data_IF_230248335278
#
_entry.id   IF_230248335278
#
_cell.length_a   1.000
_cell.length_b   1.000
_cell.length_c   1.000
_cell.angle_alpha   90.00
_cell.angle_beta   90.00
_cell.angle_gamma   90.00
#
_symmetry.space_group_name_H-M   'P 1'
#
loop_
_entity.id
_entity.type
_entity.pdbx_description
1 polymer ?
#
# COMPACT_ATOMS: atom_id res chain seq x y z
N UNK A 1 36.29 11.91 31.05
CA UNK A 1 35.06 12.76 31.36
C UNK A 1 33.88 12.11 30.68
N UNK A 2 33.12 11.26 31.38
CA UNK A 2 32.12 10.57 31.09
C UNK A 2 31.22 11.78 31.18
N UNK A 3 30.65 12.24 29.68
CA UNK A 3 29.23 13.13 29.90
C UNK A 3 28.01 12.40 30.22
N UNK A 4 27.49 12.63 31.41
CA UNK A 4 26.51 11.93 31.44
C UNK A 4 25.38 12.05 30.32
N UNK A 5 25.21 10.88 29.80
CA UNK A 5 23.78 10.94 29.10
C UNK A 5 22.36 11.50 29.88
N UNK A 6 22.35 13.04 29.59
CA UNK A 6 20.84 13.27 29.73
C UNK A 6 19.30 11.49 29.51
N UNK A 7 19.12 11.50 30.06
CA UNK A 7 17.76 10.33 29.91
C UNK A 7 17.05 10.62 28.58
N UNK A 8 17.49 10.41 27.83
CA UNK A 8 16.65 11.51 26.26
C UNK A 8 15.25 10.58 26.60
N UNK A 9 14.32 11.68 26.73
CA UNK A 9 12.68 11.39 27.00
C UNK A 9 12.44 10.63 26.32
N UNK A 10 11.88 9.89 25.96
CA UNK A 10 10.96 8.46 25.08
C UNK A 10 10.43 8.88 24.11
N UNK A 11 11.06 9.30 22.92
CA UNK A 11 9.97 9.67 21.79
C UNK A 11 8.39 9.22 21.94
N UNK A 12 7.37 10.42 21.44
CA UNK A 12 6.20 9.65 21.86
C UNK A 12 5.49 9.80 20.53
N UNK A 13 3.98 9.70 20.40
CA UNK A 13 3.22 10.03 19.33
C UNK A 13 3.93 9.81 17.73
N UNK A 14 4.86 8.26 17.87
CA UNK A 14 5.52 8.33 16.92
C UNK A 14 4.38 7.73 15.68
N UNK A 15 4.95 8.27 13.83
CA UNK A 15 4.08 7.67 12.95
C UNK A 15 4.31 8.97 11.65
N UNK A 16 3.58 9.00 11.33
CA UNK A 16 3.41 9.85 9.92
C UNK A 16 3.34 11.47 10.02
N UNK A 17 4.30 11.89 9.68
CA UNK A 17 4.64 13.19 9.48
C UNK A 17 4.12 13.73 8.30
N UNK A 18 4.72 13.69 7.14
CA UNK A 18 4.50 13.65 6.12
C UNK A 18 3.90 12.38 5.39
N UNK A 19 3.51 12.48 3.96
CA UNK A 19 2.96 11.75 3.03
C UNK A 19 3.39 11.95 1.51
N UNK A 20 3.71 11.13 0.65
CA UNK A 20 3.61 11.56 -0.74
C UNK A 20 3.62 10.16 -1.96
N UNK A 21 2.43 10.37 -2.60
CA UNK A 21 2.36 9.38 -3.39
C UNK A 21 2.84 9.23 -4.76
N UNK A 22 2.96 8.90 -5.48
CA UNK A 22 3.66 8.64 -6.82
C UNK A 22 2.90 7.18 -7.73
N UNK A 23 2.18 8.09 -9.01
CA UNK A 23 2.03 6.50 -9.51
C UNK A 23 2.21 7.15 -10.98
N UNK A 24 1.90 6.16 -12.06
CA UNK A 24 1.87 6.66 -13.73
C UNK A 24 0.73 7.61 -14.18
N UNK A 25 1.01 8.54 -15.04
CA UNK A 25 0.25 9.40 -15.33
C UNK A 25 -1.04 8.97 -16.09
N UNK A 26 -1.23 7.60 -16.31
CA UNK A 26 -1.75 6.71 -17.24
C UNK A 26 -2.36 5.88 -16.92
N UNK A 27 -3.80 5.33 -17.29
CA UNK A 27 -4.65 4.40 -16.61
C UNK A 27 -5.33 3.59 -18.16
N UNK A 28 -5.75 2.47 -17.92
CA UNK A 28 -6.86 1.63 -18.85
C UNK A 28 -8.27 1.76 -18.30
N UNK A 29 -9.46 2.19 -18.66
CA UNK A 29 -10.75 1.76 -18.29
C UNK A 29 -10.73 0.03 -17.82
N UNK A 30 -11.28 -0.47 -16.68
CA UNK A 30 -11.66 -1.97 -16.73
C UNK A 30 -13.12 -1.87 -17.45
N UNK A 31 -14.07 -0.86 -17.48
CA UNK A 31 -15.14 -1.67 -18.74
C UNK A 31 -14.77 -1.40 -19.59
N UNK A 32 -13.50 -0.79 -20.29
CA UNK A 32 -13.36 -0.77 -21.92
C UNK A 32 -12.75 -2.55 -22.12
N UNK A 33 -11.93 -2.54 -21.06
CA UNK A 33 -11.41 -3.94 -21.13
C UNK A 33 -12.00 -5.10 -20.62
N UNK A 34 -13.50 -4.80 -20.43
CA UNK A 34 -14.48 -5.78 -20.11
C UNK A 34 -14.55 -5.92 -21.72
N UNK A 35 -14.91 -5.28 -22.71
CA UNK A 35 -15.45 -5.32 -23.84
C UNK A 35 -14.01 -5.79 -24.70
N UNK A 36 -12.98 -5.21 -24.36
CA UNK A 36 -11.68 -5.88 -25.65
C UNK A 36 -11.51 -7.09 -25.36
N UNK A 37 -11.82 -7.96 -23.78
CA UNK A 37 -11.40 -8.80 -23.56
C UNK A 37 -12.49 -10.43 -23.91
N UNK A 38 -13.34 -9.15 -24.32
CA UNK A 38 -14.82 -10.43 -24.66
C UNK A 38 -15.42 -11.08 -23.70
N UNK A 39 -15.63 -10.18 -22.16
CA UNK A 39 -15.99 -11.20 -21.60
C UNK A 39 -17.43 -10.18 -20.94
N UNK A 40 -18.04 -10.86 -19.88
CA UNK A 40 -19.79 -10.51 -19.38
C UNK A 40 -19.34 -8.68 -18.85
N UNK A 41 -20.20 -8.10 -19.18
CA UNK A 41 -20.13 -6.60 -18.49
C UNK A 41 -20.22 -6.90 -17.19
N UNK A 42 -19.63 -5.95 -16.11
CA UNK A 42 -19.55 -5.76 -14.85
C UNK A 42 -18.44 -7.09 -14.34
N UNK A 43 -18.03 -7.79 -15.28
CA UNK A 43 -17.21 -9.00 -14.48
C UNK A 43 -16.06 -7.97 -13.79
N UNK A 44 -15.37 -6.88 -14.39
CA UNK A 44 -14.12 -6.37 -13.22
C UNK A 44 -14.82 -5.39 -12.62
N UNK A 45 -15.79 -4.46 -13.35
CA UNK A 45 -16.58 -3.41 -13.05
C UNK A 45 -17.66 -3.59 -11.44
N UNK A 46 -17.76 -4.58 -11.65
CA UNK A 46 -19.09 -4.94 -10.61
C UNK A 46 -17.92 -6.64 -9.56
N UNK A 47 -17.44 -7.40 -10.02
CA UNK A 47 -17.12 -8.45 -9.78
C UNK A 47 -15.98 -8.01 -8.62
N UNK A 48 -14.75 -7.40 -9.67
CA UNK A 48 -13.38 -6.80 -8.87
C UNK A 48 -14.05 -5.61 -8.13
N UNK A 49 -14.79 -4.99 -8.97
CA UNK A 49 -15.37 -3.47 -8.03
C UNK A 49 -14.38 -2.37 -8.85
N UNK A 50 -13.46 -2.62 -9.93
CA UNK A 50 -12.26 -1.72 -10.07
C UNK A 50 -12.92 -0.76 -11.28
N UNK A 51 -12.21 0.31 -11.62
CA UNK A 51 -12.61 1.40 -12.58
C UNK A 51 -11.54 1.83 -13.28
N UNK A 52 -10.39 1.66 -12.74
CA UNK A 52 -8.82 1.94 -13.82
C UNK A 52 -8.42 1.10 -13.30
N UNK A 53 -7.00 0.83 -14.33
CA UNK A 53 -5.90 0.41 -13.35
C UNK A 53 -4.83 1.10 -14.12
N UNK A 54 -3.81 1.50 -13.32
CA UNK A 54 -2.50 2.46 -13.41
C UNK A 54 -1.46 1.26 -14.10
N UNK A 55 -0.65 1.95 -15.36
CA UNK A 55 0.28 0.67 -15.62
C UNK A 55 1.59 1.32 -16.43
N UNK A 56 2.35 0.77 -16.09
CA UNK A 56 3.94 1.57 -16.61
C UNK A 56 4.38 0.54 -17.87
N UNK A 57 5.19 0.99 -18.65
CA UNK A 57 6.17 0.47 -19.98
C UNK A 57 7.71 0.40 -19.50
N UNK A 58 8.59 0.36 -20.39
CA UNK A 58 9.98 0.09 -19.85
C UNK A 58 10.33 0.93 -19.27
N UNK A 59 9.79 2.83 -19.54
CA UNK A 59 10.49 3.73 -18.93
C UNK A 59 10.20 3.57 -17.64
N UNK A 60 9.34 2.97 -16.85
CA UNK A 60 9.64 3.39 -14.74
C UNK A 60 9.62 1.69 -14.80
N UNK A 61 10.55 1.76 -13.73
CA UNK A 61 10.49 0.13 -12.82
C UNK A 61 10.67 0.79 -10.83
N UNK A 62 10.90 0.07 -10.05
CA UNK A 62 10.45 0.27 -8.75
C UNK A 62 11.53 1.20 -8.28
N UNK A 63 12.57 1.25 -9.04
CA UNK A 63 13.31 2.47 -8.32
C UNK A 63 13.23 3.98 -9.16
N UNK A 64 12.51 4.06 -10.52
CA UNK A 64 11.97 5.22 -10.51
C UNK A 64 10.50 6.22 -9.65
N UNK A 65 10.18 4.80 -9.32
CA UNK A 65 9.09 4.88 -8.15
C UNK A 65 9.48 5.43 -7.07
N UNK A 66 10.35 4.54 -6.62
CA UNK A 66 11.00 5.17 -5.82
C UNK A 66 11.89 6.38 -5.40
N UNK A 67 12.23 6.85 -6.19
CA UNK A 67 13.18 7.63 -6.71
C UNK A 67 12.02 9.28 -6.62
N UNK A 68 11.06 9.45 -7.39
CA UNK A 68 9.89 10.20 -7.66
C UNK A 68 9.03 10.43 -6.24
N UNK A 69 8.84 9.12 -5.31
CA UNK A 69 8.06 9.14 -4.50
C UNK A 69 9.15 9.94 -3.15
N UNK A 70 10.40 9.32 -3.00
CA UNK A 70 11.21 10.03 -1.99
C UNK A 70 11.40 11.82 -2.60
N UNK A 71 12.01 12.14 -3.50
CA UNK A 71 12.18 13.22 -4.16
C UNK A 71 11.40 14.28 -3.68
N UNK A 72 10.09 13.60 -4.61
CA UNK A 72 8.80 14.62 -4.01
C UNK A 72 8.55 14.77 -2.53
N UNK A 73 8.46 13.56 -1.86
CA UNK A 73 8.01 13.97 -0.43
C UNK A 73 9.35 15.17 0.31
N UNK A 74 10.93 14.77 0.06
CA UNK A 74 11.92 16.01 0.39
C UNK A 74 11.74 17.30 -0.15
N UNK A 75 11.38 17.48 -1.61
CA UNK A 75 11.35 18.63 -2.07
C UNK A 75 9.94 19.49 -1.38
N UNK A 76 8.85 19.00 -2.09
CA UNK A 76 7.14 19.32 -1.00
C UNK A 76 6.98 19.90 0.36
N UNK A 77 7.92 18.72 1.20
CA UNK A 77 7.40 19.50 2.27
C UNK A 77 9.30 19.94 3.42
N UNK A 78 10.11 20.25 1.90
CA UNK A 78 11.42 20.74 2.40
C UNK A 78 12.35 20.41 3.15
N UNK A 79 12.45 18.93 3.38
CA UNK A 79 12.72 18.06 4.42
C UNK A 79 14.57 18.19 3.98
N UNK A 80 15.54 18.57 4.79
CA UNK A 80 16.49 18.50 4.67
C UNK A 80 16.47 17.14 4.92
N UNK A 81 17.76 16.60 3.78
CA UNK A 81 18.59 14.95 3.50
C UNK A 81 19.22 14.48 4.61
N UNK A 82 19.76 15.62 5.80
CA UNK A 82 20.56 15.44 6.96
C UNK A 82 20.21 14.64 8.06
N UNK A 83 18.71 15.45 7.72
CA UNK A 83 17.56 14.85 8.98
C UNK A 83 16.67 13.68 8.93
N UNK A 84 17.11 13.20 8.24
CA UNK A 84 17.06 11.20 8.03
C UNK A 84 18.03 10.69 8.29
N UNK A 85 17.94 9.61 9.60
CA UNK A 85 18.64 8.68 10.04
C UNK A 85 18.59 7.43 9.76
N UNK A 86 17.00 6.77 9.11
CA UNK A 86 16.44 5.71 8.32
C UNK A 86 15.90 5.70 7.18
N UNK A 87 16.22 4.72 6.74
CA UNK A 87 15.34 4.46 4.91
C UNK A 87 15.02 3.11 4.63
N UNK A 88 13.97 3.12 4.78
CA UNK A 88 13.45 1.15 4.78
C UNK A 88 12.92 1.30 3.43
N UNK A 89 12.77 0.06 2.38
CA UNK A 89 11.92 0.08 1.44
C UNK A 89 11.43 -1.31 1.64
N UNK A 90 9.33 -0.87 1.36
CA UNK A 90 9.06 -2.39 1.30
C UNK A 90 8.65 -2.19 -0.08
N UNK A 91 9.21 -3.80 -0.64
CA UNK A 91 8.59 -4.31 -2.16
C UNK A 91 9.00 -5.74 -2.74
N UNK A 92 7.67 -5.84 -3.32
CA UNK A 92 8.22 -7.19 -3.55
C UNK A 92 8.51 -7.35 -5.19
N UNK A 93 7.93 -5.74 -6.45
CA UNK A 93 9.17 -5.90 -7.67
C UNK A 93 10.82 -5.79 -7.56
N UNK A 94 11.46 -6.67 -7.70
CA UNK A 94 12.79 -7.14 -7.82
C UNK A 94 13.23 -6.93 -9.38
N UNK A 95 14.34 -5.99 -9.18
CA UNK A 95 15.11 -5.20 -10.56
C UNK A 95 16.39 -5.97 -10.24
N UNK A 96 17.53 -6.60 -9.31
CA UNK A 96 18.15 -6.74 -8.47
C UNK A 96 18.18 -7.66 -7.80
N UNK A 97 18.98 -8.87 -7.58
CA UNK A 97 18.33 -9.81 -6.40
C UNK A 97 19.05 -9.68 -4.84
N UNK A 98 20.42 -8.83 -5.07
CA UNK A 98 21.05 -8.48 -4.19
C UNK A 98 21.26 -7.25 -4.09
N UNK A 99 21.36 -6.00 -4.97
CA UNK A 99 21.28 -4.43 -4.89
C UNK A 99 19.59 -4.26 -4.36
N UNK A 100 20.28 -3.74 -3.44
CA UNK A 100 18.54 -2.91 -2.45
C UNK A 100 18.16 -1.62 -3.34
N UNK A 101 16.70 -1.49 -3.27
CA UNK A 101 15.97 -0.06 -4.15
C UNK A 101 16.53 0.98 -3.14
N UNK A 102 17.05 0.35 -1.78
CA UNK A 102 17.50 1.38 -0.52
C UNK A 102 18.98 2.25 -0.99
N UNK A 103 19.51 1.32 -1.26
CA UNK A 103 20.86 1.69 -2.25
C UNK A 103 20.80 2.52 -3.26
N UNK A 104 19.81 2.29 -4.30
CA UNK A 104 19.37 3.42 -4.82
C UNK A 104 18.77 4.98 -5.23
N UNK A 105 18.10 4.67 -4.09
CA UNK A 105 17.94 6.06 -2.86
C UNK A 105 18.57 6.60 -2.15
N UNK A 106 20.11 6.20 -2.50
CA UNK A 106 21.26 7.47 -1.45
C UNK A 106 21.68 8.24 -2.13
N UNK A 107 21.20 7.84 -3.87
CA UNK A 107 21.52 9.04 -4.58
C UNK A 107 20.97 10.33 -4.61
N UNK A 108 20.06 10.25 -3.65
CA UNK A 108 18.93 11.39 -3.42
C UNK A 108 19.70 12.36 -2.01
N UNK A 109 20.15 11.34 -1.35
CA UNK A 109 21.15 11.81 -0.48
C UNK A 109 22.56 12.49 -0.35
N UNK A 110 23.29 11.48 -1.64
CA UNK A 110 24.64 12.17 -1.61
C UNK A 110 25.27 13.34 -1.74
N UNK A 111 24.45 14.33 -2.46
CA UNK A 111 24.88 16.18 -2.53
C UNK A 111 25.18 16.50 -1.39
N UNK A 112 24.09 16.39 -0.24
CA UNK A 112 24.02 16.49 1.22
C UNK A 112 25.22 15.94 1.97
N UNK A 113 26.35 14.74 1.88
CA UNK A 113 26.98 14.45 2.18
C UNK A 113 26.46 13.30 3.41
N UNK A 114 25.16 13.21 3.29
CA UNK A 114 24.23 12.14 4.32
C UNK A 114 24.10 10.89 4.06
N UNK A 115 25.67 9.97 4.51
CA UNK A 115 25.54 8.39 3.60
C UNK A 115 25.12 7.38 5.48
N UNK A 116 25.02 8.37 6.84
CA UNK A 116 25.06 7.19 7.76
C UNK A 116 23.26 7.31 7.77
N UNK A 117 22.81 6.65 6.99
CA UNK A 117 21.12 6.27 6.98
C UNK A 117 21.08 4.74 7.18
N UNK A 118 20.46 4.13 8.14
CA UNK A 118 19.98 2.91 8.20
C UNK A 118 19.15 2.00 7.62
N UNK A 119 18.37 0.91 7.57
CA UNK A 119 17.35 0.63 6.78
C UNK A 119 18.25 -0.07 5.11
N UNK A 120 16.88 -1.19 4.67
CA UNK A 120 17.43 -1.44 3.68
C UNK A 120 16.02 -2.11 3.11
N UNK A 121 15.80 -3.18 2.26
CA UNK A 121 14.79 -3.26 1.79
C UNK A 121 14.01 -4.48 2.54
N UNK A 122 12.15 -4.46 2.65
CA UNK A 122 11.83 -5.28 3.42
C UNK A 122 10.97 -6.31 2.27
N UNK A 123 10.95 -7.45 2.39
CA UNK A 123 9.94 -8.40 1.22
C UNK A 123 9.31 -9.63 1.87
N UNK A 124 8.11 -9.36 1.67
CA UNK A 124 7.06 -10.61 1.67
C UNK A 124 5.77 -10.43 1.12
N UNK A 125 6.12 -10.59 -0.08
CA UNK A 125 4.89 -10.13 -0.87
C UNK A 125 4.07 -8.57 -0.88
N UNK A 126 2.82 -8.38 -0.72
CA UNK A 126 2.63 -6.93 -0.44
C UNK A 126 2.67 -6.67 1.22
N UNK A 127 3.18 -7.15 1.86
CA UNK A 127 3.37 -7.21 3.47
C UNK A 127 4.60 -6.46 3.67
N UNK A 128 5.51 -6.36 2.79
CA UNK A 128 7.13 -5.98 3.02
C UNK A 128 7.21 -3.93 3.47
N UNK A 129 6.24 -3.39 3.07
CA UNK A 129 6.21 -1.94 3.44
C UNK A 129 5.88 -1.78 5.13
N UNK A 130 4.79 -2.90 5.19
CA UNK A 130 4.56 -2.93 7.01
C UNK A 130 5.56 -3.24 7.53
N UNK A 131 5.66 -4.64 7.27
CA UNK A 131 7.45 -4.46 8.25
C UNK A 131 8.52 -3.96 7.91
N UNK A 132 8.86 -2.74 6.62
CA UNK A 132 9.92 -1.48 6.82
C UNK A 132 9.11 -0.57 7.81
N UNK A 133 7.90 -0.28 8.29
CA UNK A 133 6.87 1.07 8.79
C UNK A 133 7.36 0.26 10.08
N UNK A 134 7.35 -1.18 10.89
CA UNK A 134 7.69 -1.45 11.83
C UNK A 134 8.89 -1.40 12.57
N UNK A 135 9.56 -1.66 11.11
CA UNK A 135 11.29 -1.35 11.78
C UNK A 135 11.50 0.44 12.32
N UNK A 136 10.99 1.07 10.96
CA UNK A 136 11.46 2.40 10.93
C UNK A 136 10.76 2.73 12.91
N UNK A 137 9.26 2.83 12.92
CA UNK A 137 8.53 2.91 14.72
C UNK A 137 10.08 2.42 15.56
N UNK A 138 10.54 1.54 15.39
CA UNK A 138 10.89 -0.08 16.04
C UNK A 138 12.30 0.89 16.63
N UNK A 139 12.74 1.36 15.43
CA UNK A 139 14.24 2.46 15.30
C UNK A 139 13.99 3.52 15.95
N UNK A 140 12.91 4.35 16.07
CA UNK A 140 12.62 5.35 16.75
C UNK A 140 12.60 5.20 18.31
N UNK A 141 11.60 4.34 18.63
CA UNK A 141 11.55 4.17 20.45
C UNK A 141 13.32 3.75 20.44
N UNK A 142 13.87 3.33 19.90
CA UNK A 142 15.36 2.23 20.04
C UNK A 142 16.30 3.06 20.96
N UNK A 143 17.20 2.91 22.03
CA UNK A 143 18.45 3.13 22.30
C UNK A 143 19.44 3.98 20.76
N UNK A 144 19.16 3.04 19.58
CA UNK A 144 20.14 3.24 18.90
C UNK A 144 19.36 4.80 18.06
N UNK A 145 18.33 4.88 18.42
CA UNK A 145 17.50 6.40 17.77
C UNK A 145 18.24 7.45 18.01
N UNK A 146 18.91 8.32 16.90
CA UNK A 146 19.75 9.38 16.77
C UNK A 146 19.30 10.59 16.87
N UNK A 147 18.09 10.84 16.91
CA UNK A 147 16.86 11.99 16.99
C UNK A 147 16.63 12.71 15.45
N UNK A 148 17.12 11.80 14.02
CA UNK A 148 16.59 12.34 13.20
C UNK A 148 15.29 11.31 12.74
N UNK A 149 14.75 11.46 11.82
CA UNK A 149 13.44 11.17 11.04
C UNK A 149 13.66 9.93 10.55
N UNK A 150 12.96 9.23 9.92
CA UNK A 150 12.70 7.72 9.17
C UNK A 150 11.58 7.84 7.98
N UNK A 151 12.18 7.53 6.80
CA UNK A 151 11.13 7.48 5.56
C UNK A 151 11.52 5.70 5.10
N UNK A 152 9.84 5.71 4.85
CA UNK A 152 9.18 4.54 4.60
C UNK A 152 8.57 4.51 3.28
N UNK A 153 9.32 3.94 2.33
CA UNK A 153 8.92 3.56 1.25
C UNK A 153 8.31 2.21 0.27
N UNK A 154 6.65 2.34 0.15
CA UNK A 154 6.08 0.73 -0.35
C UNK A 154 5.46 1.63 -1.52
N UNK A 155 6.51 0.77 -2.56
CA UNK A 155 5.78 0.74 -4.14
C UNK A 155 5.82 -0.69 -4.77
N UNK A 156 5.26 -0.71 -5.72
CA UNK A 156 5.40 -1.97 -6.56
C UNK A 156 4.45 -1.78 -7.72
N UNK A 157 5.09 -2.29 -9.08
CA UNK A 157 4.59 -2.66 -10.13
C UNK A 157 3.73 -3.79 -10.16
N UNK A 158 2.23 -4.26 -10.32
CA UNK A 158 1.59 -5.48 -10.01
C UNK A 158 1.18 -5.22 -11.46
N UNK A 159 2.40 -6.40 -12.12
CA UNK A 159 1.61 -7.29 -13.60
C UNK A 159 1.07 -8.66 -13.34
N UNK A 160 0.36 -8.91 -14.21
CA UNK A 160 -0.03 -10.19 -14.20
C UNK A 160 -0.40 -10.86 -16.08
N UNK A 161 0.36 -12.19 -16.36
CA UNK A 161 0.40 -12.57 -17.42
C UNK A 161 -1.67 -12.55 -18.13
N UNK A 162 -1.04 -12.86 -19.36
CA UNK A 162 -2.70 -12.49 -19.76
C UNK A 162 -3.42 -13.63 -19.37
N UNK A 163 -4.67 -13.02 -19.00
CA UNK A 163 -6.00 -13.95 -18.16
C UNK A 163 -6.77 -13.08 -17.41
N UNK A 164 -7.03 -13.94 -16.21
CA UNK A 164 -8.03 -13.37 -15.36
C UNK A 164 -7.63 -12.49 -14.58
N UNK A 165 -6.16 -12.55 -13.89
CA UNK A 165 -5.52 -11.66 -12.83
C UNK A 165 -5.54 -10.61 -13.45
N UNK A 166 -5.25 -10.07 -14.76
CA UNK A 166 -4.07 -9.28 -15.53
C UNK A 166 -5.28 -7.72 -14.39
N UNK A 167 -6.45 -7.87 -14.93
CA UNK A 167 -7.46 -6.97 -14.52
C UNK A 167 -7.44 -6.42 -12.59
N UNK A 168 -6.23 -7.12 -12.17
CA UNK A 168 -6.25 -6.82 -10.66
C UNK A 168 -4.79 -6.29 -10.73
N UNK A 169 -4.09 -5.53 -11.29
CA UNK A 169 -2.99 -4.99 -11.38
C UNK A 169 -2.75 -3.78 -10.96
N UNK A 170 -1.26 -3.18 -11.00
CA UNK A 170 -1.67 -1.48 -11.01
C UNK A 170 -0.48 -1.11 -10.64
N UNK A 171 0.04 -0.01 -10.24
CA UNK A 171 1.35 0.78 -9.88
C UNK A 171 1.13 1.60 -9.19
N UNK A 172 2.28 1.77 -8.59
CA UNK A 172 2.48 2.92 -7.37
C UNK A 172 3.51 2.57 -5.96
N UNK A 173 3.74 3.86 -5.55
CA UNK A 173 4.48 3.97 -4.74
C UNK A 173 4.50 5.40 -3.61
N UNK A 174 4.55 4.87 -2.51
CA UNK A 174 4.27 6.17 -1.21
C UNK A 174 5.30 6.25 -0.23
N UNK A 175 5.68 7.18 -0.37
CA UNK A 175 6.80 7.57 0.49
C UNK A 175 6.13 8.03 1.77
N UNK A 176 6.60 7.73 3.21
CA UNK A 176 5.77 8.35 3.97
C UNK A 176 7.01 8.71 5.06
N UNK A 177 7.44 10.00 5.63
CA UNK A 177 7.99 9.95 6.47
C UNK A 177 7.82 9.95 8.24
N UNK A 178 8.43 9.49 8.82
CA UNK A 178 8.40 8.73 10.02
C UNK A 178 9.12 9.62 11.41
N UNK A 179 8.17 10.40 12.13
CA UNK A 179 8.93 10.98 13.54
C UNK A 179 8.03 10.94 15.05
N UNK A 180 8.67 11.47 16.11
CA UNK A 180 7.54 11.30 17.27
C UNK A 180 6.78 12.63 16.54
N UNK A 181 6.02 12.93 17.75
CA UNK A 181 5.09 14.25 17.09
C UNK A 181 4.24 13.97 16.20
N UNK A 182 3.93 12.81 15.42
CA UNK A 182 3.06 13.19 14.37
C UNK A 182 1.46 13.25 14.33
N UNK A 183 1.27 13.79 13.51
CA UNK A 183 -0.49 14.09 13.43
C UNK A 183 -0.85 12.75 13.11
N UNK A 184 -0.13 11.34 12.58
CA UNK A 184 -0.85 10.20 12.22
C UNK A 184 0.47 9.75 13.31
N UNK A 185 -0.64 8.98 14.33
CA UNK A 185 0.21 8.05 15.37
C UNK A 185 -0.50 6.78 15.38
N UNK A 186 0.65 5.62 15.26
CA UNK A 186 0.73 4.19 15.29
C UNK A 186 0.30 4.28 16.96
N UNK A 187 -0.41 3.00 17.31
CA UNK A 187 -0.86 2.81 18.43
C UNK A 187 0.65 1.70 18.78
N UNK A 188 0.67 1.60 19.63
CA UNK A 188 2.28 0.29 19.78
C UNK A 188 1.46 -1.36 20.13
N UNK A 189 0.40 -1.77 19.43
CA UNK A 189 -0.23 -2.95 19.47
C UNK A 189 -0.30 -3.30 18.49
N UNK A 190 -0.06 -3.97 17.74
CA UNK A 190 0.10 -4.95 16.56
C UNK A 190 -0.99 -6.91 16.77
N UNK A 191 -1.51 -7.35 15.60
CA UNK A 191 -1.85 -8.42 15.79
C UNK A 191 -1.28 -8.95 14.73
N UNK A 192 -0.49 -10.23 14.84
CA UNK A 192 0.20 -10.41 13.28
C UNK A 192 -0.51 -12.13 13.32
N UNK A 193 -0.19 -12.27 12.00
CA UNK A 193 -0.81 -14.12 11.42
C UNK A 193 -0.03 -14.04 10.47
N UNK A 194 0.96 -15.57 10.65
CA UNK A 194 2.08 -15.65 9.62
C UNK A 194 1.64 -17.49 9.41
N UNK A 195 1.86 -17.49 8.36
CA UNK A 195 1.76 -18.95 7.80
C UNK A 195 2.77 -19.16 6.33
N UNK A 196 2.64 -20.82 6.25
CA UNK A 196 3.35 -21.23 5.19
C UNK A 196 2.29 -21.46 3.96
N UNK A 197 2.20 -21.08 2.67
CA UNK A 197 0.95 -20.78 2.07
C UNK A 197 1.94 -20.66 0.54
N UNK A 198 0.91 -20.97 -0.27
CA UNK A 198 1.44 -20.74 -1.71
C UNK A 198 0.34 -20.15 -2.70
N UNK A 199 -0.01 -19.36 -2.01
CA UNK A 199 -0.95 -18.72 -2.55
C UNK A 199 -1.23 -17.72 -3.14
N UNK A 200 0.16 -17.10 -3.19
CA UNK A 200 0.81 -16.02 -4.50
C UNK A 200 2.06 -16.13 -4.33
N UNK A 201 2.64 -16.58 -5.36
CA UNK A 201 4.40 -16.44 -5.05
C UNK A 201 4.88 -16.20 -6.49
N UNK A 202 6.44 -15.53 -6.53
CA UNK A 202 6.98 -15.70 -8.06
C UNK A 202 8.30 -16.49 -7.81
N UNK A 203 8.18 -17.65 -8.41
CA UNK A 203 9.58 -19.28 -8.57
C UNK A 203 10.02 -18.66 -9.35
N UNK A 204 9.74 -18.06 -10.49
CA UNK A 204 10.26 -17.73 -11.88
C UNK A 204 11.06 -16.94 -11.54
N UNK A 205 12.45 -16.15 -11.71
CA UNK A 205 13.00 -15.29 -11.34
C UNK A 205 13.52 -14.35 -12.93
N UNK A 206 12.72 -15.32 -14.02
CA UNK A 206 12.56 -14.25 -14.85
C UNK A 206 11.85 -14.07 -15.90
N UNK A 207 10.59 -14.37 -14.96
CA UNK A 207 9.45 -13.51 -15.10
C UNK A 207 8.89 -12.67 -14.29
N UNK A 208 8.01 -11.43 -14.22
CA UNK A 208 7.67 -10.65 -13.37
C UNK A 208 5.92 -11.18 -13.25
N UNK A 209 5.76 -12.18 -14.08
CA UNK A 209 4.19 -12.73 -13.55
C UNK A 209 4.35 -13.70 -12.29
N UNK A 210 3.64 -13.37 -11.55
CA UNK A 210 3.73 -14.39 -10.00
C UNK A 210 2.66 -15.20 -10.58
N UNK A 211 3.10 -17.15 -9.80
CA UNK A 211 2.21 -17.91 -9.73
C UNK A 211 0.93 -17.44 -8.58
N UNK A 212 -0.29 -17.73 -8.88
CA UNK A 212 -1.45 -17.52 -8.44
C UNK A 212 -2.79 -18.76 -8.44
N UNK A 213 -3.03 -19.32 -7.31
CA UNK A 213 -3.94 -19.81 -6.58
C UNK A 213 -4.82 -18.84 -6.35
N UNK A 214 -5.98 -18.74 -7.14
CA UNK A 214 -6.70 -17.10 -6.91
C UNK A 214 -7.70 -17.77 -6.32
N UNK A 215 -8.61 -18.50 -5.68
CA UNK A 215 -9.25 -19.08 -4.73
C UNK A 215 -8.48 -19.41 -3.57
N UNK A 216 -7.32 -20.40 -3.58
CA UNK A 216 -6.55 -19.85 -2.40
C UNK A 216 -6.23 -18.86 -1.78
N UNK A 217 -5.50 -17.97 -2.48
CA UNK A 217 -5.14 -16.42 -2.16
C UNK A 217 -6.39 -15.67 -1.99
N UNK A 218 -8.03 -15.77 -1.96
CA UNK A 218 -9.06 -15.40 -1.09
C UNK A 218 -9.29 -15.70 0.07
N UNK A 219 -9.14 -17.06 0.60
CA UNK A 219 -9.01 -18.13 1.69
C UNK A 219 -8.38 -17.45 2.51
N UNK A 220 -7.02 -17.18 1.97
CA UNK A 220 -5.50 -17.18 2.74
C UNK A 220 -6.11 -15.23 3.05
N UNK A 221 -6.18 -14.45 2.55
CA UNK A 221 -6.23 -12.89 2.80
C UNK A 221 -7.50 -13.17 4.05
N UNK A 222 -8.59 -13.74 4.24
CA UNK A 222 -9.28 -13.81 4.82
C UNK A 222 -9.15 -14.49 6.30
N UNK A 223 -8.09 -15.46 5.94
CA UNK A 223 -8.33 -16.56 7.25
C UNK A 223 -6.88 -15.73 8.09
N UNK A 224 -6.06 -15.21 7.52
CA UNK A 224 -5.50 -14.18 8.27
C UNK A 224 -5.82 -12.84 8.74
N UNK A 225 -6.74 -12.17 8.13
CA UNK A 225 -7.49 -11.11 9.15
C UNK A 225 -8.35 -11.33 10.08
N UNK A 226 -9.03 -12.99 9.95
CA UNK A 226 -9.41 -13.50 11.19
C UNK A 226 -8.72 -13.85 12.45
N UNK A 227 -7.03 -14.13 11.95
CA UNK A 227 -6.22 -14.79 12.69
C UNK A 227 -5.82 -13.35 13.24
N UNK A 228 -5.60 -12.55 12.60
CA UNK A 228 -4.30 -11.04 12.99
C UNK A 228 -5.47 -10.15 13.79
N UNK A 229 -6.93 -10.58 13.77
CA UNK A 229 -7.72 -9.45 14.35
C UNK A 229 -7.70 -9.98 15.44
N UNK A 230 -8.23 -11.31 15.75
CA UNK A 230 -8.25 -12.52 16.93
C UNK A 230 -6.98 -11.88 18.16
N UNK A 231 -5.85 -11.65 17.32
CA UNK A 231 -4.42 -11.86 17.85
C UNK A 231 -4.34 -10.09 18.43
N UNK A 232 -5.04 -8.86 17.90
CA UNK A 232 -4.67 -7.59 18.04
C UNK A 232 -6.12 -7.25 19.59
N UNK A 233 -7.21 -7.91 19.18
CA UNK A 233 -8.13 -8.10 20.45
C UNK A 233 -7.89 -8.48 21.26
N UNK A 234 -6.73 -10.18 21.52
CA UNK A 234 -6.40 -10.41 23.09
C UNK A 234 -5.55 -9.62 23.45
N UNK A 235 -4.66 -9.11 23.04
CA UNK A 235 -3.63 -7.97 23.31
C UNK A 235 -3.70 -6.54 24.24
N UNK A 236 -5.12 -6.31 23.57
CA UNK A 236 -6.08 -5.35 24.20
C UNK A 236 -6.34 -5.61 25.94
N UNK A 237 -6.00 -4.74 26.09
CA UNK A 237 -6.34 -4.96 28.52
C UNK A 237 -7.90 -4.02 28.57
N UNK A 238 -8.72 -4.59 27.45
CA UNK A 238 -10.30 -3.94 27.62
C UNK A 238 -11.48 -5.21 28.32
N UNK A 239 -11.95 -4.49 28.97
CA UNK A 239 -13.53 -5.43 29.41
C UNK A 239 -14.45 -5.41 28.42
N UNK A 240 -14.21 -4.61 27.68
CA UNK A 240 -15.22 -4.45 26.57
C UNK A 240 -14.58 -5.05 25.01
N UNK A 241 -14.51 -6.15 24.15
CA UNK A 241 -14.20 -6.84 23.09
C UNK A 241 -13.84 -5.48 21.53
N UNK A 242 -12.72 -5.22 21.55
CA UNK A 242 -12.67 -4.39 20.47
C UNK A 242 -13.42 -4.82 19.14
N UNK A 243 -14.17 -3.87 18.30
CA UNK A 243 -14.94 -4.02 16.90
C UNK A 243 -14.72 -3.28 16.36
N UNK A 244 -15.46 -3.03 14.99
CA UNK A 244 -15.14 -1.91 14.02
C UNK A 244 -16.01 -0.58 14.31
N UNK A 245 -17.00 -0.68 15.54
CA UNK A 245 -17.23 0.36 15.95
C UNK A 245 -16.08 1.61 17.25
N UNK A 246 -15.33 0.93 17.09
CA UNK A 246 -13.96 1.54 18.26
C UNK A 246 -12.68 2.09 17.14
N UNK A 247 -13.23 2.26 15.74
CA UNK A 247 -12.43 2.50 14.74
C UNK A 247 -13.82 3.48 13.72
N UNK A 248 -13.23 4.83 13.41
CA UNK A 248 -13.82 5.97 12.69
C UNK A 248 -14.03 5.71 11.32
N UNK A 249 -12.47 4.85 11.15
CA UNK A 249 -12.16 4.30 9.92
C UNK A 249 -11.52 2.93 9.28
N UNK A 250 -11.91 2.21 8.43
CA UNK A 250 -11.25 0.33 8.57
C UNK A 250 -9.94 0.32 6.92
N UNK A 251 -9.05 0.46 7.18
CA UNK A 251 -8.53 0.33 6.10
C UNK A 251 -7.65 -1.22 5.94
N UNK A 252 -7.64 -1.17 4.40
CA UNK A 252 -7.01 -2.70 4.07
C UNK A 252 -6.41 -2.76 3.17
N UNK A 253 -5.31 -3.91 3.00
CA UNK A 253 -4.67 -3.62 1.68
C UNK A 253 -5.86 -4.51 0.53
N UNK A 254 -5.81 -3.81 -0.59
CA UNK A 254 -6.97 -3.59 -1.39
C UNK A 254 -6.16 -4.14 -2.73
N UNK A 255 -6.38 -5.32 -2.79
CA UNK A 255 -6.07 -6.27 -4.24
C UNK A 255 -6.71 -5.45 -5.39
N UNK A 256 -7.65 -5.61 -4.77
CA UNK A 256 -9.09 -4.91 -5.51
C UNK A 256 -10.29 -4.54 -4.67
N UNK A 257 -11.28 -3.78 -4.89
CA UNK A 257 -12.12 -3.22 -3.93
C UNK A 257 -13.38 -4.48 -3.35
N UNK A 258 -13.48 -5.39 -4.34
CA UNK A 258 -14.62 -6.46 -3.85
C UNK A 258 -14.24 -7.28 -2.84
N UNK A 259 -12.31 -7.82 -2.71
CA UNK A 259 -11.77 -8.28 -1.33
C UNK A 259 -11.73 -7.44 -0.28
N UNK A 260 -12.08 -6.23 -0.24
CA UNK A 260 -11.69 -4.93 0.61
C UNK A 260 -13.28 -5.20 1.07
N UNK A 261 -14.05 -5.08 0.42
CA UNK A 261 -15.52 -5.52 0.80
C UNK A 261 -15.86 -6.67 1.58
N UNK A 262 -15.44 -7.59 1.21
CA UNK A 262 -15.62 -8.86 1.73
C UNK A 262 -14.60 -8.93 3.15
N UNK A 263 -13.14 -8.33 3.48
CA UNK A 263 -13.06 -8.18 4.42
C UNK A 263 -13.49 -7.39 5.19
N UNK A 264 -14.21 -6.24 5.56
CA UNK A 264 -14.69 -5.41 6.42
C UNK A 264 -16.14 -6.48 6.30
N UNK A 265 -16.87 -7.22 5.90
CA UNK A 265 -18.14 -8.03 5.85
C UNK A 265 -17.59 -9.07 7.30
N UNK A 266 -15.69 -9.42 6.84
CA UNK A 266 -15.60 -10.61 7.78
C UNK A 266 -15.29 -9.92 9.13
N UNK A 267 -14.87 -8.65 9.22
CA UNK A 267 -14.03 -8.27 10.74
C UNK A 267 -15.72 -7.91 11.17
N UNK A 268 -17.01 -7.44 10.74
CA UNK A 268 -18.59 -7.50 10.99
C UNK A 268 -18.79 -8.74 11.45
N UNK A 269 -18.97 -9.64 11.07
CA UNK A 269 -19.28 -11.24 10.95
C UNK A 269 -18.58 -11.37 12.58
N UNK A 270 -16.89 -10.81 12.30
CA UNK A 270 -16.14 -11.56 13.79
C UNK A 270 -16.49 -10.45 14.94
N UNK A 271 -17.21 -9.91 14.74
CA UNK A 271 -17.52 -9.07 15.55
C UNK A 271 -18.92 -9.08 16.31
N UNK A 272 -20.33 -9.74 15.90
CA UNK A 272 -21.15 -10.63 15.59
C UNK A 272 -20.94 -11.78 16.87
N UNK A 273 -19.87 -12.66 15.86
CA UNK A 273 -19.57 -13.80 17.39
C UNK A 273 -19.35 -13.75 18.41
N UNK A 274 -18.60 -12.59 18.73
CA UNK A 274 -18.26 -12.22 19.96
C UNK A 274 -19.08 -11.37 21.02
N UNK A 275 -20.27 -10.65 20.19
CA UNK A 275 -21.05 -9.94 20.39
C UNK A 275 -22.25 -9.64 20.10
N UNK A 276 -22.97 -10.83 20.19
CA UNK A 276 -24.21 -10.75 19.20
C UNK A 276 -25.40 -9.95 19.45
N UNK A 277 -25.40 -9.47 20.50
CA UNK A 277 -26.28 -7.94 20.93
C UNK A 277 -25.83 -6.77 20.97
N UNK A 278 -24.47 -7.04 20.97
CA UNK A 278 -23.09 -5.44 20.54
C UNK A 278 -24.19 -4.49 19.48
N UNK A 279 -25.07 -4.45 18.93
CA UNK A 279 -25.32 -3.85 17.69
C UNK A 279 -26.72 -3.86 17.23
N UNK A 280 -27.65 -2.98 16.83
CA UNK A 280 -28.48 -3.27 16.35
C UNK A 280 -28.53 -3.63 15.10
N UNK A 281 -27.49 -3.66 14.31
CA UNK A 281 -27.73 -4.25 13.24
C UNK A 281 -27.53 -6.11 13.48
N UNK A 282 -27.39 -6.50 14.54
CA UNK A 282 -27.31 -8.40 14.63
C UNK A 282 -29.00 -8.29 14.67
N UNK A 283 -29.46 -7.37 15.19
CA UNK A 283 -31.02 -7.79 15.65
C UNK A 283 -31.37 -8.76 14.81
N UNK A 284 -32.09 -10.20 15.63
CA UNK A 284 -33.11 -11.04 14.91
C UNK A 284 -31.88 -11.79 14.42
N UNK A 285 -30.42 -12.17 14.17
CA UNK A 285 -29.52 -12.46 13.48
C UNK A 285 -29.50 -14.04 14.90
N UNK A 286 -28.82 -15.02 14.36
CA UNK A 286 -28.49 -16.16 15.44
C UNK A 286 -27.19 -17.13 15.02
N UNK A 287 -26.42 -16.85 15.58
CA UNK A 287 -24.83 -17.11 15.72
C UNK A 287 -24.71 -18.63 15.04
N UNK A 288 -25.89 -19.23 15.26
CA UNK A 288 -25.24 -20.69 14.91
C UNK A 288 -26.27 -21.28 13.77
N UNK A 289 -26.24 -19.94 12.64
CA UNK A 289 -26.85 -20.24 11.70
C UNK A 289 -25.84 -20.10 10.78
N UNK A 290 -24.52 -19.17 11.04
CA UNK A 290 -23.21 -19.07 10.22
C UNK A 290 -22.27 -19.67 10.38
N UNK A 291 -21.67 -20.02 9.15
CA UNK A 291 -20.48 -20.86 9.33
C UNK A 291 -18.85 -19.72 9.70
N UNK A 292 -17.98 -20.15 10.15
CA UNK A 292 -16.96 -19.96 10.04
C UNK A 292 -15.74 -19.95 9.08
N UNK A 293 -16.37 -21.18 8.09
CA UNK A 293 -15.63 -21.15 6.64
C UNK A 293 -15.48 -19.92 6.05
N UNK A 294 -13.84 -19.03 5.86
CA UNK A 294 -14.01 -18.08 5.00
C UNK A 294 -14.76 -18.46 3.39
N UNK A 295 -15.05 -19.60 3.26
CA UNK A 295 -15.69 -19.84 1.58
C UNK A 295 -17.21 -19.72 1.84
N UNK A 296 -17.75 -19.61 2.79
CA UNK A 296 -19.50 -20.04 3.08
C UNK A 296 -19.81 -18.45 2.54
N UNK A 297 -20.41 -18.73 1.31
CA UNK A 297 -21.54 -17.69 0.85
C UNK A 297 -22.71 -17.08 1.50
N UNK A 298 -23.53 -17.90 2.49
CA UNK A 298 -24.69 -17.42 3.01
C UNK A 298 -24.41 -16.14 4.13
N UNK A 299 -23.36 -17.11 5.14
CA UNK A 299 -22.50 -15.86 5.48
C UNK A 299 -21.50 -14.47 4.90
N UNK A 300 -20.53 -15.11 3.85
CA UNK A 300 -19.83 -13.71 3.01
C UNK A 300 -21.64 -13.01 2.60
N UNK A 301 -22.57 -13.29 2.03
CA UNK A 301 -23.41 -12.38 1.15
C UNK A 301 -24.70 -11.38 2.65
N UNK A 302 -24.68 -12.30 3.38
CA UNK A 302 -25.22 -11.53 4.55
C UNK A 302 -24.70 -10.22 4.91
N UNK A 303 -23.25 -10.99 5.62
CA UNK A 303 -22.72 -9.60 6.06
C UNK A 303 -21.78 -8.47 5.49
N UNK A 304 -22.05 -8.79 3.69
CA UNK A 304 -21.45 -8.08 2.64
C UNK A 304 -23.05 -6.79 2.93
N UNK A 305 -23.86 -7.21 3.06
CA UNK A 305 -25.35 -6.61 2.82
C UNK A 305 -25.69 -5.36 4.21
N UNK A 306 -25.31 -6.50 5.42
CA UNK A 306 -25.50 -6.17 6.62
C UNK A 306 -24.38 -4.44 7.01
N UNK A 307 -23.50 -5.01 6.45
CA UNK A 307 -22.34 -3.85 6.64
C UNK A 307 -22.04 -3.26 5.12
N UNK A 308 -22.77 -3.05 4.57
CA UNK A 308 -23.00 -1.90 3.05
C UNK A 308 -23.00 -1.08 3.55
N UNK A 309 -24.07 -0.41 4.68
CA UNK A 309 -23.92 1.60 5.15
C UNK A 309 -22.29 1.90 5.97
N UNK A 310 -21.93 0.73 6.89
CA UNK A 310 -20.91 1.29 7.30
C UNK A 310 -19.52 1.25 6.24
N UNK A 311 -19.34 0.41 5.28
CA UNK A 311 -18.45 0.20 4.54
C UNK A 311 -18.34 1.55 3.48
N UNK A 312 -19.59 2.18 3.60
CA UNK A 312 -19.55 3.46 2.60
C UNK A 312 -19.12 4.39 3.54
N UNK A 313 -19.76 4.44 4.88
CA UNK A 313 -18.86 5.50 6.07
C UNK A 313 -17.06 5.02 6.31
N UNK A 314 -16.79 4.13 6.54
CA UNK A 314 -15.78 4.17 7.57
C UNK A 314 -14.60 2.84 6.12
N UNK A 315 -15.06 2.31 5.19
CA UNK A 315 -14.24 2.17 4.25
C UNK A 315 -14.07 3.12 2.54
N UNK A 316 -15.00 3.81 2.20
CA UNK A 316 -14.98 3.58 0.79
C UNK A 316 -13.83 5.30 1.13
N UNK A 317 -14.28 6.25 1.63
CA UNK A 317 -13.35 7.39 1.92
C UNK A 317 -11.78 7.14 1.59
N UNK A 318 -11.22 6.25 1.87
CA UNK A 318 -9.75 5.43 1.68
C UNK A 318 -9.60 4.50 0.20
N UNK A 319 -10.71 4.68 -0.26
CA UNK A 319 -10.36 3.49 -2.06
C UNK A 319 -10.49 4.30 -3.28
N UNK A 320 -9.76 6.18 -3.22
CA UNK A 320 -9.40 7.05 -4.28
C UNK A 320 -8.31 6.26 -5.02
N UNK A 321 -7.09 5.69 -4.30
CA UNK A 321 -6.46 5.00 -4.97
C UNK A 321 -6.80 3.80 -5.79
N UNK A 322 -7.17 3.16 -5.13
CA UNK A 322 -7.44 1.68 -5.52
C UNK A 322 -8.43 1.58 -7.27
N UNK A 323 -9.73 2.90 -6.44
CA UNK A 323 -10.46 3.08 -7.92
C UNK A 323 -9.62 3.35 -9.06
N UNK A 324 -8.70 4.04 -8.70
CA UNK A 324 -8.10 4.93 -10.03
C UNK A 324 -6.51 3.97 -10.53
N UNK A 325 -5.80 3.63 -9.79
CA UNK A 325 -4.72 2.95 -9.91
C UNK A 325 -4.58 1.69 -9.65
N UNK A 326 -5.57 0.47 -9.49
CA UNK A 326 -5.69 -0.58 -9.28
C UNK A 326 -4.70 -0.88 -7.76
N UNK A 327 -3.92 -2.41 -8.12
CA UNK A 327 -3.50 -2.75 -6.75
C UNK A 327 -1.88 -2.58 -6.88
N UNK A 328 -1.54 -1.60 -5.79
CA UNK A 328 0.05 -1.47 -5.53
C UNK A 328 0.75 -1.68 -5.11
N UNK A 329 0.11 -3.35 -4.38
CA UNK A 329 0.90 -4.46 -3.83
C UNK A 329 1.21 -3.91 -1.93
N UNK A 330 2.81 -4.15 -2.03
CA UNK A 330 3.43 -3.29 -0.87
C UNK A 330 2.81 -1.36 -0.73
N UNK A 331 2.43 -0.79 -1.72
CA UNK A 331 2.04 0.65 -1.58
C UNK A 331 0.08 0.24 -1.03
N UNK A 332 -0.75 -0.56 -1.32
CA UNK A 332 -1.49 -0.35 -1.63
C UNK A 332 -2.40 -0.14 -0.32
N UNK A 333 -1.64 -0.65 0.79
CA UNK A 333 -2.56 -0.23 2.06
C UNK A 333 -2.22 1.67 2.58
N UNK A 334 -1.33 1.80 1.95
CA UNK A 334 -0.36 3.50 2.42
C UNK A 334 -1.25 4.34 1.70
N UNK A 335 -1.55 4.08 -0.07
CA UNK A 335 -1.97 4.57 -0.62
C UNK A 335 -3.47 4.87 -0.15
N UNK A 336 -4.10 3.84 0.34
CA UNK A 336 -5.56 4.05 0.95
C UNK A 336 -5.34 4.88 2.39
N UNK A 337 -4.30 5.13 3.60
CA UNK A 337 -4.86 6.13 4.06
C UNK A 337 -3.74 7.41 3.66
N UNK A 338 -3.01 7.73 2.25
CA UNK A 338 -3.23 8.57 1.27
C UNK A 338 -4.68 9.33 1.06
N UNK A 339 -5.11 8.31 0.78
CA UNK A 339 -6.52 8.34 0.03
C UNK A 339 -7.66 8.89 1.13
N UNK A 340 -7.81 8.53 2.54
CA UNK A 340 -8.34 8.55 3.44
C UNK A 340 -7.84 10.44 3.92
N UNK A 341 -6.81 10.72 3.83
CA UNK A 341 -6.61 11.61 3.79
C UNK A 341 -6.98 12.78 3.39
N UNK A 342 -6.61 12.38 2.04
CA UNK A 342 -6.78 13.31 0.86
C UNK A 342 -8.73 13.80 0.34
N UNK A 343 -9.50 12.62 0.81
CA UNK A 343 -10.90 12.46 0.88
C UNK A 343 -11.50 13.53 2.19
N UNK A 344 -11.05 12.74 2.98
CA UNK A 344 -11.85 13.88 4.63
C UNK A 344 -11.40 14.53 5.08
N UNK A 345 -12.21 15.78 5.09
CA UNK A 345 -12.03 17.45 5.70
C UNK A 345 -10.97 17.30 6.59
N UNK A 346 -9.49 18.06 6.81
CA UNK A 346 -8.99 17.44 8.36
C UNK A 346 -9.72 17.65 9.25
N UNK A 347 -10.75 18.67 9.59
CA UNK A 347 -11.42 18.83 10.84
C UNK A 347 -11.90 17.98 11.15
N UNK A 348 -12.73 17.29 10.12
CA UNK A 348 -13.36 15.81 10.60
C UNK A 348 -12.43 14.67 10.66
N UNK A 349 -11.38 14.66 10.36
CA UNK A 349 -10.62 13.62 10.40
C UNK A 349 -9.87 13.41 12.00
N UNK A 350 -9.35 14.78 12.39
CA UNK A 350 -8.89 15.14 13.51
C UNK A 350 -9.47 14.64 15.24
N UNK A 351 -9.01 13.90 15.67
CA UNK A 351 -9.14 12.98 16.75
C UNK A 351 -9.94 11.42 16.45
N UNK A 352 -9.93 11.52 15.15
CA UNK A 352 -10.33 9.91 14.86
C UNK A 352 -9.46 8.73 14.79
N UNK A 353 -9.83 7.31 14.87
CA UNK A 353 -9.11 6.03 14.67
C UNK A 353 -9.29 5.50 13.74
N UNK A 354 -8.25 4.73 12.61
CA UNK A 354 -8.07 4.55 11.78
C UNK A 354 -7.87 2.51 12.11
N UNK A 355 -8.50 1.55 11.80
CA UNK A 355 -7.41 0.05 11.71
C UNK A 355 -6.77 0.36 10.78
N UNK A 356 -5.94 -0.56 10.31
CA UNK A 356 -5.35 -0.78 9.25
C UNK A 356 -4.58 -2.89 8.75
N UNK A 357 -4.92 -3.06 7.92
CA UNK A 357 -4.93 -4.58 8.09
C UNK A 357 -3.93 -4.77 6.75
N UNK A 358 -2.95 -5.26 7.01
CA UNK A 358 -1.74 -5.36 5.92
C UNK A 358 -1.63 -7.15 5.74
N UNK A 359 -1.83 -7.50 4.38
CA UNK A 359 -1.66 -8.66 3.78
C UNK A 359 -0.47 -9.20 2.90
N UNK A 360 -0.07 -10.07 2.52
CA UNK A 360 0.88 -10.18 1.42
C UNK A 360 0.67 -11.98 1.36
N UNK A 361 0.63 -12.52 0.46
CA UNK A 361 0.59 -13.95 0.09
C UNK A 361 2.01 -14.43 0.96
N UNK A 362 1.70 -15.49 0.73
CA UNK A 362 3.02 -16.43 1.15
C UNK A 362 3.06 -17.41 2.67
N UNK A 363 2.30 -16.65 3.94
CA UNK A 363 1.52 -15.40 3.75
C UNK A 363 2.30 -14.63 4.86
N UNK A 364 1.91 -13.64 5.28
CA UNK A 364 2.34 -12.61 6.28
C UNK A 364 1.23 -11.25 6.60
N UNK A 365 0.40 -10.89 7.56
CA UNK A 365 -0.26 -10.08 7.95
C UNK A 365 -0.26 -9.46 8.91
N UNK A 366 -0.78 -8.13 9.04
CA UNK A 366 -1.03 -7.53 10.41
C UNK A 366 -2.24 -6.51 10.45
N UNK A 367 -2.91 -6.53 11.83
CA UNK A 367 -3.53 -5.68 12.11
C UNK A 367 -3.59 -5.02 13.11
N UNK A 368 -3.58 -3.54 12.97
CA UNK A 368 -2.97 -2.81 13.75
C UNK A 368 -3.65 -0.90 13.56
N UNK A 369 -3.53 -0.18 14.60
CA UNK A 369 -4.20 0.84 14.68
C UNK A 369 -3.41 2.47 14.62
N UNK A 370 -4.04 3.15 13.92
CA UNK A 370 -3.56 4.16 14.35
C UNK A 370 -4.65 5.40 14.60
N UNK A 371 -4.18 6.93 14.62
CA UNK A 371 -4.84 7.63 15.61
C UNK A 371 -4.20 8.98 14.98
N UNK A 372 -5.32 9.73 14.64
CA UNK A 372 -5.35 11.17 13.89
C UNK A 372 -5.42 12.26 15.43
N UNK A 373 -4.57 12.96 15.68
CA UNK A 373 -4.01 13.25 16.69
C UNK A 373 -3.51 15.13 16.69
N UNK A 374 -3.33 15.15 15.42
CA UNK A 374 -2.92 17.01 14.42
C UNK A 374 -3.48 17.05 13.33
N UNK A 375 -2.91 17.97 12.72
CA UNK A 375 -3.77 18.51 11.06
C UNK A 375 -3.26 17.27 10.49
N UNK A 376 -3.78 17.24 9.48
CA UNK A 376 -3.95 16.99 8.15
C UNK A 376 -3.61 17.50 6.77
N UNK A 377 -4.09 18.61 7.12
CA UNK A 377 -4.16 19.88 6.27
C UNK A 377 -3.16 19.95 5.18
N UNK A 378 -1.73 19.96 5.66
CA UNK A 378 -0.57 20.10 4.92
C UNK A 378 -0.28 18.65 3.97
N UNK A 379 -0.72 17.68 4.93
CA UNK A 379 -0.70 16.36 4.06
C UNK A 379 -1.48 16.40 2.66
N UNK A 380 -2.60 16.85 2.95
CA UNK A 380 -3.74 16.37 2.17
C UNK A 380 -3.55 17.79 0.69
N UNK A 381 -2.68 19.20 1.27
CA UNK A 381 -1.99 20.24 0.36
C UNK A 381 -1.59 19.93 -0.28
N UNK A 382 -0.48 19.35 0.10
CA UNK A 382 0.98 19.09 -0.47
C UNK A 382 0.79 17.79 -1.37
N UNK A 383 0.14 16.84 -1.12
CA UNK A 383 -0.13 15.49 -2.13
C UNK A 383 -0.93 15.88 -3.33
N UNK A 384 -1.68 16.72 -3.28
CA UNK A 384 -2.86 17.10 -4.03
C UNK A 384 -3.82 15.61 -4.40
N UNK A 385 -3.60 14.87 -4.25
CA UNK A 385 -3.82 13.31 -4.43
C UNK A 385 -5.02 13.12 -5.61
N UNK A 386 -6.10 13.60 -4.92
CA UNK A 386 -7.84 13.79 -5.82
C UNK A 386 -7.20 14.11 -7.38
N UNK A 387 -6.57 15.60 -6.98
CA UNK A 387 -6.76 16.37 -8.40
C UNK A 387 -5.78 15.95 -9.47
N UNK A 388 -4.69 15.16 -8.77
CA UNK A 388 -3.46 14.22 -9.67
C UNK A 388 -4.37 13.08 -9.79
N UNK A 389 -5.26 12.40 -9.68
CA UNK A 389 -5.86 10.89 -9.70
C UNK A 389 -6.93 11.27 -10.63
N UNK A 390 -7.35 12.37 -10.55
CA UNK A 390 -8.53 13.00 -11.95
C UNK A 390 -7.58 13.29 -13.28
N UNK A 391 -6.67 14.41 -13.02
CA UNK A 391 -5.92 14.57 -14.18
C UNK A 391 -5.27 13.32 -15.18
N UNK A 392 -5.09 11.95 -14.29
CA UNK A 392 -4.39 10.86 -15.19
C UNK A 392 -5.01 10.55 -16.70
N UNK A 393 -4.17 10.69 -17.38
CA UNK A 393 -5.26 10.00 -19.10
C UNK A 393 -5.33 8.82 -18.80
N UNK A 394 -6.84 8.59 -19.28
CA UNK A 394 -7.81 7.47 -19.72
C UNK A 394 -7.29 6.88 -21.08
N UNK A 395 -6.55 5.51 -21.47
CA UNK A 395 -5.49 5.49 -22.40
C UNK A 395 -6.48 4.49 -23.17
N UNK A 396 -6.58 3.61 -24.20
CA UNK A 396 -7.30 2.42 -25.23
C UNK A 396 -6.67 1.29 -24.32
N UNK A 397 -7.24 0.10 -24.39
CA UNK A 397 -6.58 -1.09 -24.00
C UNK A 397 -5.62 -1.91 -25.23
N UNK A 398 -5.42 -1.12 -26.45
CA UNK A 398 -4.31 -1.03 -26.95
C UNK A 398 -2.82 -0.59 -26.71
N UNK A 399 -2.88 0.55 -26.17
CA UNK A 399 -1.86 0.93 -25.63
C UNK A 399 -1.93 0.53 -24.36
N UNK A 400 -2.82 -0.24 -23.72
CA UNK A 400 -2.14 -0.64 -22.50
C UNK A 400 -0.95 -2.01 -22.93
N UNK A 401 -2.01 -2.93 -23.46
CA UNK A 401 -1.12 -4.20 -24.20
C UNK A 401 0.19 -3.77 -24.92
N UNK A 402 0.46 -2.79 -25.91
CA UNK A 402 1.11 -2.66 -25.91
C UNK A 402 2.70 -2.22 -24.72
N UNK A 403 2.20 -1.89 -23.98
CA UNK A 403 3.49 -1.00 -23.01
C UNK A 403 3.49 -2.54 -21.95
N UNK A 404 2.35 -2.88 -22.00
CA UNK A 404 2.78 -5.02 -21.09
C UNK A 404 3.74 -5.26 -21.93
N UNK A 405 3.42 -5.16 -23.15
CA UNK A 405 4.59 -6.19 -24.15
C UNK A 405 6.00 -5.40 -24.17
N UNK A 406 5.86 -4.00 -24.80
CA UNK A 406 7.58 -3.61 -23.96
C UNK A 406 8.34 -4.16 -22.79
N UNK A 407 7.69 -3.59 -21.67
CA UNK A 407 7.98 -4.74 -20.37
C UNK A 407 8.13 -5.73 -20.50
N UNK A 408 7.57 -6.47 -20.93
CA UNK A 408 8.00 -8.30 -20.80
C UNK A 408 9.34 -8.27 -21.86
N UNK A 409 9.24 -7.88 -22.83
CA UNK A 409 10.10 -7.99 -24.14
C UNK A 409 11.57 -7.74 -23.22
N UNK A 410 11.46 -6.50 -22.24
CA UNK A 410 12.87 -5.47 -22.01
C UNK A 410 12.95 -6.57 -20.24
N UNK A 411 11.91 -7.19 -19.40
CA UNK A 411 12.75 -7.17 -18.06
C UNK A 411 13.83 -7.65 -17.77
N UNK A 412 14.58 -8.40 -18.32
CA UNK A 412 15.34 -9.19 -18.23
C UNK A 412 16.52 -8.57 -19.10
N UNK A 413 16.42 -7.24 -20.05
CA UNK A 413 17.39 -7.39 -20.96
C UNK A 413 18.42 -5.93 -20.47
N UNK A 414 19.60 -6.64 -21.14
CA UNK A 414 20.95 -5.25 -20.72
C UNK A 414 21.19 -4.83 -22.07
N UNK A 415 22.17 -3.86 -21.59
CA UNK A 415 22.63 -3.07 -23.08
C UNK A 415 21.27 -2.68 -24.07
N UNK A 416 20.71 -1.91 -23.18
CA UNK A 416 19.03 -1.58 -23.69
C UNK A 416 18.72 0.21 -23.61
N UNK A 417 18.41 1.12 -24.00
CA UNK A 417 17.65 2.21 -23.90
C UNK A 417 16.00 2.23 -23.88
N UNK A 418 15.30 2.26 -23.41
CA UNK A 418 13.91 2.33 -22.88
C UNK A 418 13.46 3.23 -23.89
N UNK A 419 12.07 2.69 -25.04
CA UNK A 419 11.21 2.86 -25.90
C UNK A 419 10.38 4.03 -25.51
N UNK A 420 9.49 3.67 -24.45
CA UNK A 420 8.42 4.08 -24.44
C UNK A 420 8.58 5.58 -24.11
N UNK A 421 7.49 6.32 -24.22
CA UNK A 421 7.42 7.32 -24.34
C UNK A 421 7.51 8.28 -22.97
N UNK A 422 8.19 9.48 -23.15
CA UNK A 422 8.59 10.36 -22.08
C UNK A 422 7.62 11.45 -21.36
N UNK A 423 6.46 11.73 -22.45
CA UNK A 423 4.93 12.22 -21.80
C UNK A 423 4.39 11.39 -21.38
N UNK A 424 4.48 10.20 -21.43
CA UNK A 424 3.60 9.30 -20.48
C UNK A 424 4.27 9.65 -18.56
N UNK A 425 5.23 10.25 -18.84
CA UNK A 425 5.85 10.49 -17.06
C UNK A 425 5.57 11.42 -16.67
N UNK A 426 5.28 12.05 -15.04
CA UNK A 426 4.78 12.98 -14.82
C UNK A 426 6.33 14.29 -15.17
N UNK A 427 6.43 15.58 -15.58
CA UNK A 427 7.18 16.62 -15.26
C UNK A 427 7.79 16.94 -14.57
N UNK A 428 9.20 16.40 -14.60
CA UNK A 428 10.76 16.57 -13.08
C UNK A 428 10.48 15.27 -12.81
N UNK A 429 9.63 14.29 -13.27
CA UNK A 429 10.26 12.92 -12.40
C UNK A 429 11.29 11.85 -12.96
N UNK A 430 12.09 11.11 -12.29
CA UNK A 430 12.85 10.47 -12.43
C UNK A 430 12.20 9.13 -13.38
N UNK A 431 12.69 9.09 -14.93
CA UNK A 431 12.11 7.38 -15.44
C UNK A 431 13.68 7.22 -15.96
N UNK A 432 13.69 6.05 -16.20
CA UNK A 432 14.69 4.96 -16.81
C UNK A 432 15.47 5.23 -17.99
N UNK A 433 16.50 6.09 -18.23
CA UNK A 433 17.24 6.34 -19.07
C UNK A 433 17.67 5.15 -20.22
N UNK A 434 18.57 4.08 -19.08
CA UNK A 434 19.79 2.95 -19.92
C UNK A 434 19.81 2.10 -19.15
N UNK A 435 19.65 0.93 -20.06
CA UNK A 435 20.28 -0.36 -18.93
C UNK A 435 21.57 -0.69 -19.87
N UNK A 436 22.91 -0.54 -18.94
CA UNK A 436 24.00 -1.01 -19.88
C UNK A 436 24.44 -2.61 -20.15
N UNK A 437 25.76 -2.85 -20.81
CA UNK A 437 25.95 -4.48 -20.97
C UNK A 437 25.77 -5.14 -19.75
N UNK A 438 26.60 -4.29 -18.23
CA UNK A 438 26.53 -5.06 -17.13
C UNK A 438 25.11 -4.86 -16.00
N UNK A 439 24.05 -4.18 -16.52
CA UNK A 439 22.78 -4.55 -16.37
C UNK A 439 22.94 -2.91 -15.34
N UNK A 440 23.75 -2.33 -15.09
CA UNK A 440 23.74 -1.07 -14.38
C UNK A 440 22.49 -0.19 -14.91
N UNK A 441 21.52 0.38 -14.49
CA UNK A 441 20.56 1.65 -14.72
C UNK A 441 20.52 2.35 -14.52
N UNK A 442 20.59 4.11 -15.09
CA UNK A 442 20.77 5.27 -14.83
C UNK A 442 19.15 5.64 -15.17
N UNK A 443 19.29 6.55 -14.45
CA UNK A 443 17.72 7.61 -14.08
C UNK A 443 17.97 8.73 -14.34
N UNK A 444 17.01 9.61 -15.06
CA UNK A 444 17.22 10.84 -15.26
C UNK A 444 15.71 11.52 -15.33
N UNK A 445 15.51 12.71 -14.51
CA UNK A 445 14.35 13.42 -14.93
C UNK A 445 13.54 13.85 -15.68
N UNK A 446 12.49 13.84 -16.15
CA UNK A 446 11.74 14.55 -17.48
C UNK A 446 12.18 16.01 -17.32
N UNK A 447 12.05 16.60 -18.70
CA UNK A 447 11.97 17.73 -18.76
C UNK A 447 11.24 18.69 -17.58
N UNK A 448 11.46 19.71 -17.02
CA UNK A 448 10.34 20.88 -16.71
C UNK A 448 9.85 21.63 -17.90
N UNK A 449 9.20 21.50 -18.47
CA UNK A 449 8.79 22.45 -19.30
C UNK A 449 7.89 23.68 -18.85
#
# INVERSE_FOLDING_TARGET
MTIPLLPMMRPRNIGVLAMEVYFPRRCVSLADLEDYNGVSKGKYTIGLGQQYMAFTDDREDINSFALNAVSNLLNKYEIDPKSIGRLDVGTETLVDKSKSVKTTLMRLFAESGNHDIEGVDSKNACYGSTAALFNAINWIESSSWDGRNAIVVAGDIAVYAEGPARPAGGAGAVAMLIGPDAPVVFEPVHGTHMADLYDFYKPDLTSEYPEVDGPGSVVAYISALDSSYAAYRGKLNSKRPFSLQDVDYALFHTPYIKQTVKGHARMLFNDFLRAPHSSPAFAGLDPETFSTSPTDKTTEKTFIQLGAASFAEKVDPSLACARRLGNLYTGSLYACLASLIATVPPDTLLGTRASLYAFGGGCAASFFVCRIVGSTEEMRGKMDLLARLESMRVVSCREFEDALKLREEHHAAVHYAPTGSIEDIWPGAFHLESVDEKGRRKYSPTFIS
#
